data_IF_854689449602
#
_entry.id   IF_854689449602
#
_cell.length_a   1.000
_cell.length_b   1.000
_cell.length_c   1.000
_cell.angle_alpha   90.00
_cell.angle_beta   90.00
_cell.angle_gamma   90.00
#
_symmetry.space_group_name_H-M   'P 1'
#
loop_
_entity.id
_entity.type
_entity.pdbx_description
1 polymer ?
#
# COMPACT_ATOMS: atom_id res chain seq x y z
N UNK A 1 18.67 -61.34 -21.38
CA UNK A 1 20.27 -61.27 -22.11
C UNK A 1 19.47 -60.62 -23.62
N UNK A 2 20.49 -59.49 -24.33
CA UNK A 2 21.58 -58.81 -23.89
C UNK A 2 21.02 -57.32 -24.07
N UNK A 3 21.16 -56.59 -23.16
CA UNK A 3 21.99 -55.41 -23.01
C UNK A 3 22.39 -54.43 -23.56
N UNK A 4 21.70 -52.57 -23.60
CA UNK A 4 21.84 -51.86 -23.38
C UNK A 4 23.67 -51.60 -23.97
N UNK A 5 24.15 -50.25 -24.47
CA UNK A 5 25.05 -49.81 -24.03
C UNK A 5 24.97 -48.35 -23.91
N UNK A 6 24.91 -47.56 -22.61
CA UNK A 6 25.29 -46.31 -22.37
C UNK A 6 26.30 -45.48 -23.34
N UNK A 7 26.08 -44.29 -23.76
CA UNK A 7 26.70 -43.02 -23.87
C UNK A 7 26.20 -42.05 -23.06
N UNK A 8 26.61 -41.33 -22.19
CA UNK A 8 26.90 -39.69 -22.55
C UNK A 8 28.09 -39.62 -20.61
N UNK A 9 28.69 -39.13 -21.10
CA UNK A 9 29.34 -37.39 -20.95
C UNK A 9 29.90 -36.91 -21.76
N UNK A 10 29.60 -35.82 -22.09
CA UNK A 10 31.09 -34.68 -22.17
C UNK A 10 30.22 -33.51 -23.08
N UNK A 11 30.01 -32.50 -22.60
CA UNK A 11 30.96 -31.84 -22.00
C UNK A 11 31.33 -30.07 -22.26
N UNK A 12 29.93 -29.34 -22.53
CA UNK A 12 29.89 -27.96 -22.64
C UNK A 12 29.62 -27.41 -21.30
N UNK A 13 30.34 -27.61 -20.26
CA UNK A 13 31.05 -26.45 -19.45
C UNK A 13 31.22 -25.12 -20.07
N UNK A 14 30.10 -24.01 -20.69
CA UNK A 14 30.18 -23.28 -20.42
C UNK A 14 29.77 -22.19 -19.33
N UNK A 15 30.19 -22.73 -17.86
CA UNK A 15 30.36 -21.81 -17.03
C UNK A 15 30.70 -20.94 -17.16
N UNK A 16 29.46 -19.47 -17.21
CA UNK A 16 29.19 -18.65 -17.38
C UNK A 16 29.31 -18.35 -16.40
N UNK A 17 30.60 -17.83 -15.82
CA UNK A 17 30.68 -16.81 -14.59
C UNK A 17 30.10 -16.40 -14.15
N UNK A 18 29.54 -16.34 -12.57
CA UNK A 18 29.62 -15.26 -11.52
C UNK A 18 28.14 -14.11 -11.30
N UNK A 19 27.36 -14.97 -10.18
CA UNK A 19 26.61 -13.63 -9.36
C UNK A 19 27.49 -12.68 -8.80
N UNK A 20 26.90 -11.47 -8.92
CA UNK A 20 27.74 -10.34 -8.50
C UNK A 20 27.16 -9.13 -8.55
N UNK A 21 25.56 -8.88 -8.96
CA UNK A 21 25.17 -7.72 -8.18
C UNK A 21 24.36 -8.38 -6.82
N UNK A 22 24.95 -9.04 -5.86
CA UNK A 22 24.24 -9.32 -4.89
C UNK A 22 24.84 -7.89 -4.19
N UNK A 23 24.41 -7.29 -5.06
CA UNK A 23 24.30 -5.42 -4.19
C UNK A 23 24.48 -5.68 -2.29
N UNK A 24 25.55 -5.82 -1.66
CA UNK A 24 26.21 -6.00 -0.54
C UNK A 24 25.14 -4.74 0.41
N UNK A 25 23.69 -5.07 0.09
CA UNK A 25 22.91 -3.98 1.39
C UNK A 25 23.96 -3.97 2.73
N UNK A 26 24.75 -3.30 2.98
CA UNK A 26 25.49 -2.79 4.05
C UNK A 26 24.78 -2.63 4.95
N UNK A 27 24.94 -3.36 6.51
CA UNK A 27 25.01 -3.12 7.86
C UNK A 27 23.50 -1.96 7.79
N UNK A 28 24.88 -0.68 7.40
CA UNK A 28 24.06 0.59 7.46
C UNK A 28 22.86 0.86 6.35
N UNK A 29 23.07 0.37 5.32
CA UNK A 29 21.78 0.50 4.75
C UNK A 29 20.25 -0.18 4.96
N UNK A 30 20.98 -1.21 5.37
CA UNK A 30 19.53 -2.02 6.24
C UNK A 30 19.10 -1.37 7.67
N UNK A 31 19.46 -0.69 8.56
CA UNK A 31 19.28 0.39 9.62
C UNK A 31 19.15 1.28 8.81
N UNK A 32 19.40 1.87 8.13
CA UNK A 32 18.79 3.13 7.21
C UNK A 32 17.26 2.58 6.59
N UNK A 33 16.83 1.89 6.12
CA UNK A 33 15.75 0.76 5.39
C UNK A 33 15.21 0.61 6.74
N UNK A 34 15.43 0.42 7.74
CA UNK A 34 14.62 -0.07 8.84
C UNK A 34 13.98 1.52 9.14
N UNK A 35 14.95 2.38 9.61
CA UNK A 35 14.50 3.91 10.13
C UNK A 35 13.79 4.14 9.39
N UNK A 36 13.61 3.83 7.69
CA UNK A 36 12.51 4.88 6.63
C UNK A 36 11.20 4.22 6.81
N UNK A 37 11.05 2.74 7.18
CA UNK A 37 10.03 1.61 7.21
C UNK A 37 9.19 2.14 8.26
N UNK A 38 9.82 2.75 9.59
CA UNK A 38 9.48 2.34 11.02
C UNK A 38 8.70 4.55 10.72
N UNK A 39 9.65 5.37 10.01
CA UNK A 39 8.66 6.61 9.43
C UNK A 39 7.75 6.58 8.48
N UNK A 40 7.72 5.44 7.57
CA UNK A 40 6.69 5.18 7.42
C UNK A 40 5.56 4.50 7.59
N UNK A 41 6.05 3.79 8.56
CA UNK A 41 4.55 3.31 9.58
C UNK A 41 4.12 4.25 9.94
N UNK A 42 4.97 4.94 10.59
CA UNK A 42 4.39 6.24 11.63
C UNK A 42 3.08 7.17 10.70
N UNK A 43 4.16 7.70 9.98
CA UNK A 43 3.34 8.84 8.72
C UNK A 43 1.53 8.00 8.19
N UNK A 44 2.08 6.69 7.97
CA UNK A 44 0.51 6.00 7.68
C UNK A 44 -0.54 6.02 9.06
N UNK A 45 -0.20 5.26 10.09
CA UNK A 45 -0.37 5.46 11.23
C UNK A 45 -1.53 7.05 11.40
N UNK A 46 -0.43 7.78 11.35
CA UNK A 46 -0.82 9.45 11.66
C UNK A 46 -2.42 9.51 10.47
N UNK A 47 -1.96 9.37 9.40
CA UNK A 47 -2.66 9.79 8.42
C UNK A 47 -4.28 8.85 8.88
N UNK A 48 -4.06 7.31 9.19
CA UNK A 48 -5.27 6.56 9.26
C UNK A 48 -5.95 7.61 10.62
N UNK A 49 -5.24 7.81 11.48
CA UNK A 49 -6.21 9.06 12.23
C UNK A 49 -7.01 10.06 11.64
N UNK A 50 -6.09 10.69 11.55
CA UNK A 50 -6.48 12.04 10.75
C UNK A 50 -7.73 11.81 9.71
N UNK A 51 -7.82 10.37 8.54
CA UNK A 51 -8.83 9.92 7.95
C UNK A 51 -10.03 9.56 8.79
N UNK A 52 -9.56 8.63 10.16
CA UNK A 52 -10.89 8.52 10.98
C UNK A 52 -11.46 9.90 11.96
N UNK A 53 -10.84 10.85 12.19
CA UNK A 53 -11.17 12.13 12.47
C UNK A 53 -12.05 12.96 11.76
N UNK A 54 -11.54 13.31 10.54
CA UNK A 54 -11.71 14.12 9.43
C UNK A 54 -13.42 13.13 8.83
N UNK A 55 -13.84 11.78 8.89
CA UNK A 55 -15.00 10.96 8.63
C UNK A 55 -15.57 11.88 9.96
N UNK A 56 -15.50 11.75 11.52
CA UNK A 56 -16.17 11.89 12.20
C UNK A 56 -16.15 13.16 12.47
N UNK A 57 -15.81 14.51 11.92
CA UNK A 57 -16.30 15.61 11.34
C UNK A 57 -16.89 16.27 10.73
N UNK A 58 -17.28 15.20 9.95
CA UNK A 58 -18.51 15.35 8.64
C UNK A 58 -19.49 15.24 9.26
N UNK A 59 -19.72 14.85 10.05
CA UNK A 59 -20.69 14.07 11.26
C UNK A 59 -21.41 12.84 10.58
N UNK A 60 -20.37 11.60 9.67
CA UNK A 60 -20.43 10.52 9.83
C UNK A 60 -19.75 9.41 10.59
N UNK A 61 -20.24 8.37 11.05
CA UNK A 61 -19.53 7.43 10.95
C UNK A 61 -19.12 6.59 10.13
N UNK A 62 -17.20 6.09 10.49
CA UNK A 62 -16.52 5.56 9.75
C UNK A 62 -17.45 4.26 9.05
N UNK A 63 -18.32 3.65 9.69
CA UNK A 63 -19.09 2.42 9.34
C UNK A 63 -19.92 2.91 7.99
N UNK A 64 -20.66 4.10 8.01
CA UNK A 64 -21.23 4.42 7.46
C UNK A 64 -20.36 5.19 6.62
N UNK A 65 -19.64 6.30 6.21
CA UNK A 65 -18.55 6.16 5.34
C UNK A 65 -18.34 4.96 4.47
N UNK A 66 -17.53 3.93 5.02
CA UNK A 66 -17.45 2.66 4.05
C UNK A 66 -18.83 2.26 3.55
N UNK A 67 -19.95 2.06 4.32
CA UNK A 67 -21.03 1.88 3.19
C UNK A 67 -21.39 2.76 2.55
N UNK A 68 -21.60 3.82 2.01
CA UNK A 68 -21.27 5.01 1.32
C UNK A 68 -20.34 5.24 0.01
N UNK A 69 -19.24 4.91 0.49
CA UNK A 69 -18.01 4.23 -0.31
C UNK A 69 -18.35 2.78 -1.43
N UNK A 70 -18.49 1.80 -0.19
CA UNK A 70 -19.15 0.87 -1.08
C UNK A 70 -20.16 1.05 -2.13
N UNK A 71 -21.42 1.57 -1.53
CA UNK A 71 -22.94 1.81 -2.66
C UNK A 71 -22.01 2.65 -3.85
N UNK A 72 -21.23 3.95 -3.89
CA UNK A 72 -20.41 4.25 -5.04
C UNK A 72 -19.87 3.57 -5.88
N UNK A 73 -18.61 2.83 -5.26
CA UNK A 73 -18.14 1.93 -5.97
C UNK A 73 -18.34 0.48 -6.92
N UNK A 74 -19.46 1.03 -6.95
CA UNK A 74 -20.22 -0.28 -7.69
C UNK A 74 -20.40 -1.75 -7.14
N UNK A 75 -19.63 -1.91 -6.34
CA UNK A 75 -19.31 -3.18 -5.50
C UNK A 75 -20.46 -4.19 -4.40
N UNK A 76 -21.26 -2.53 -4.37
CA UNK A 76 -21.87 -2.71 -2.92
C UNK A 76 -23.42 -3.80 -3.72
N UNK A 77 -23.52 -4.82 -3.19
CA UNK A 77 -24.28 -5.49 -3.22
C UNK A 77 -25.86 -5.05 -2.90
N UNK A 78 -26.62 -4.27 -3.61
CA UNK A 78 -27.76 -2.93 -3.86
C UNK A 78 -28.69 -3.61 -2.42
N UNK A 79 -28.70 -3.53 -1.89
CA UNK A 79 -29.44 -3.83 -1.04
C UNK A 79 -30.75 -2.65 -0.85
N UNK A 80 -32.23 -2.29 -1.63
CA UNK A 80 -32.57 -1.02 -1.73
C UNK A 80 -32.67 -0.11 -0.19
N UNK A 81 -32.34 -0.27 0.70
CA UNK A 81 -32.83 0.11 1.94
C UNK A 81 -31.61 0.39 2.23
N UNK A 82 -29.86 1.27 1.84
CA UNK A 82 -29.19 1.48 1.72
C UNK A 82 -29.40 3.39 1.04
N UNK A 83 -30.44 3.52 0.69
CA UNK A 83 -30.66 4.90 0.49
C UNK A 83 -29.93 6.37 1.01
N UNK A 84 -28.54 6.69 0.02
CA UNK A 84 -27.66 7.72 0.64
C UNK A 84 -28.62 9.13 0.63
N UNK A 85 -29.03 9.35 2.10
CA UNK A 85 -29.71 10.76 1.66
C UNK A 85 -28.91 12.18 1.38
N UNK A 86 -29.45 13.42 0.97
CA UNK A 86 -28.59 14.27 0.48
C UNK A 86 -27.92 14.93 1.50
N UNK A 87 -28.03 15.02 2.89
CA UNK A 87 -27.67 15.52 3.90
C UNK A 87 -25.80 14.48 4.35
N UNK A 88 -26.44 12.99 3.97
CA UNK A 88 -24.96 12.22 3.86
C UNK A 88 -24.17 12.38 3.02
N UNK A 89 -24.45 12.82 1.47
CA UNK A 89 -24.00 12.73 0.16
C UNK A 89 -23.14 14.16 0.57
N UNK A 90 -23.69 15.14 1.10
CA UNK A 90 -22.47 16.43 1.24
C UNK A 90 -21.94 16.12 3.02
N UNK A 91 -22.05 15.34 4.13
CA UNK A 91 -21.37 14.76 4.06
C UNK A 91 -19.92 14.13 3.84
N UNK A 92 -20.00 13.21 3.06
CA UNK A 92 -19.34 12.16 2.68
C UNK A 92 -18.12 13.16 1.69
N UNK A 93 -18.98 14.41 0.97
CA UNK A 93 -18.12 14.74 0.17
C UNK A 93 -17.28 15.85 1.32
N UNK A 94 -17.56 15.98 2.16
CA UNK A 94 -17.03 17.12 2.85
C UNK A 94 -15.66 16.67 4.27
N UNK A 95 -16.33 14.72 3.93
CA UNK A 95 -15.18 14.05 4.84
C UNK A 95 -13.88 13.37 3.14
N UNK A 96 -14.46 13.32 2.18
CA UNK A 96 -13.39 13.14 1.18
C UNK A 96 -12.37 14.05 0.73
N UNK A 97 -12.96 15.43 1.25
CA UNK A 97 -12.11 16.81 0.82
C UNK A 97 -10.93 16.51 1.47
N UNK A 98 -10.96 16.30 2.94
CA UNK A 98 -10.64 16.27 3.75
C UNK A 98 -9.71 15.33 3.80
N UNK A 99 -10.31 14.00 3.58
CA UNK A 99 -9.52 13.24 3.10
C UNK A 99 -8.34 13.01 2.29
N UNK A 100 -8.74 13.63 1.31
CA UNK A 100 -7.54 14.06 0.33
C UNK A 100 -6.60 15.27 0.52
N UNK A 101 -6.93 16.50 1.56
CA UNK A 101 -5.74 17.00 1.89
C UNK A 101 -4.92 16.35 2.94
N UNK A 102 -5.78 15.65 3.40
CA UNK A 102 -4.82 14.57 4.51
C UNK A 102 -3.79 13.42 3.45
N UNK A 103 -4.33 13.59 2.71
CA UNK A 103 -3.47 12.22 1.58
C UNK A 103 -2.49 13.27 1.22
N UNK A 104 -2.74 14.27 0.74
CA UNK A 104 -1.40 15.23 -0.08
C UNK A 104 -0.63 15.60 1.05
N UNK A 105 -0.83 16.08 2.14
CA UNK A 105 0.01 16.49 3.10
C UNK A 105 0.77 15.14 3.99
N UNK A 106 -0.53 14.11 3.78
CA UNK A 106 1.04 12.82 4.48
C UNK A 106 1.74 11.95 3.02
N UNK A 107 1.75 12.82 1.64
CA UNK A 107 2.56 12.43 0.78
C UNK A 107 3.80 13.57 0.81
N UNK A 108 3.34 14.53 1.27
CA UNK A 108 4.18 15.50 1.14
C UNK A 108 5.10 15.19 2.31
N UNK A 109 4.76 14.68 3.90
CA UNK A 109 5.40 14.31 4.63
C UNK A 109 6.20 12.79 4.33
N UNK A 110 5.64 12.40 3.62
CA UNK A 110 6.51 10.57 3.46
C UNK A 110 7.43 11.33 2.17
N UNK A 111 7.47 12.24 1.39
CA UNK A 111 8.47 12.49 0.48
C UNK A 111 9.76 13.54 1.46
N UNK A 112 9.51 14.34 2.53
CA UNK A 112 10.47 14.93 3.13
C UNK A 112 11.27 13.63 3.90
N UNK A 113 10.71 12.79 4.63
CA UNK A 113 10.86 11.76 4.98
C UNK A 113 12.08 10.82 4.16
N UNK A 114 11.63 10.93 3.30
CA UNK A 114 12.46 9.94 1.97
C UNK A 114 13.76 10.80 1.01
N UNK A 115 13.61 12.10 1.36
CA UNK A 115 14.51 12.77 0.67
C UNK A 115 15.58 12.53 1.24
N UNK A 116 16.38 11.91 1.90
CA UNK A 116 17.20 11.91 2.37
C UNK A 116 18.40 10.81 1.90
N UNK A 117 17.97 9.99 0.57
CA UNK A 117 18.38 9.09 0.13
C UNK A 117 19.46 10.13 -1.23
#
# INVERSE_FOLDING_TARGET
MRSQPQQSPAGEAKQQNQPEAAQQVSESDLKKLASAIERLQGVQQQSRQKVASAIQASGLSKQRFRTILQSQSGQGKSDKSDSVSAKEKKQFQQALDRIRDIQQESQKEKQQGTSIY
#
